data_IF_730019679847
#
_entry.id   IF_730019679847
#
_cell.length_a   1.000
_cell.length_b   1.000
_cell.length_c   1.000
_cell.angle_alpha   90.00
_cell.angle_beta   90.00
_cell.angle_gamma   90.00
#
_symmetry.space_group_name_H-M   'P 1'
#
loop_
_entity.id
_entity.type
_entity.pdbx_description
1 polymer ?
#
# COMPACT_ATOMS: atom_id res chain seq x y z
N UNK A 1 -10.94 -64.99 6.45
CA UNK A 1 -9.07 -64.58 6.01
C UNK A 1 -9.88 -63.07 5.10
N UNK A 2 -8.97 -62.36 5.14
CA UNK A 2 -9.09 -60.56 4.55
C UNK A 2 -9.66 -59.76 4.91
N UNK A 3 -8.72 -58.98 5.88
CA UNK A 3 -8.23 -57.88 5.20
C UNK A 3 -9.10 -56.46 5.70
N UNK A 4 -9.30 -55.57 6.12
CA UNK A 4 -8.45 -54.16 6.64
C UNK A 4 -8.61 -53.68 5.14
N UNK A 5 -9.35 -52.01 5.43
CA UNK A 5 -8.59 -50.95 5.39
C UNK A 5 -9.16 -49.67 6.53
N UNK A 6 -9.23 -49.01 7.39
CA UNK A 6 -8.97 -48.21 8.10
C UNK A 6 -8.51 -46.60 7.00
N UNK A 7 -9.31 -45.57 6.67
CA UNK A 7 -9.13 -44.36 6.36
C UNK A 7 -9.56 -43.47 6.78
N UNK A 8 -9.02 -43.15 8.21
CA UNK A 8 -8.74 -41.66 9.17
C UNK A 8 -8.27 -40.35 8.03
N UNK A 9 -9.33 -40.11 7.51
CA UNK A 9 -8.56 -38.97 6.90
C UNK A 9 -8.35 -37.94 7.41
N UNK A 10 -7.09 -37.76 7.98
CA UNK A 10 -6.70 -36.41 8.56
C UNK A 10 -7.10 -35.18 7.36
N UNK A 11 -7.79 -34.60 7.36
CA UNK A 11 -8.65 -33.17 6.73
C UNK A 11 -7.42 -32.45 7.44
N UNK A 12 -6.11 -31.98 6.78
CA UNK A 12 -5.28 -31.49 7.61
C UNK A 12 -5.09 -30.25 6.03
N UNK A 13 -6.13 -29.92 7.55
CA UNK A 13 -6.80 -27.83 6.54
C UNK A 13 -5.17 -27.47 6.43
N UNK A 14 -4.46 -27.21 5.76
CA UNK A 14 -3.49 -26.18 5.45
C UNK A 14 -4.10 -24.21 6.32
N UNK A 15 -3.59 -24.55 7.26
CA UNK A 15 -4.21 -23.33 8.29
C UNK A 15 -3.80 -22.08 7.15
N UNK A 16 -4.73 -21.34 6.27
CA UNK A 16 -4.01 -20.07 6.09
C UNK A 16 -4.00 -19.37 7.24
N UNK A 17 -2.93 -19.93 7.59
CA UNK A 17 -1.76 -18.42 7.99
C UNK A 17 -1.72 -17.67 6.83
N UNK A 18 -2.71 -16.79 7.04
CA UNK A 18 -2.29 -14.88 6.32
C UNK A 18 -1.62 -14.55 6.65
N UNK A 19 -0.34 -15.10 5.44
CA UNK A 19 0.96 -14.37 5.75
C UNK A 19 0.43 -13.15 5.09
N UNK A 20 0.14 -12.13 5.50
CA UNK A 20 -0.10 -11.01 5.50
C UNK A 20 0.71 -10.81 4.11
N UNK A 21 0.15 -10.55 3.24
CA UNK A 21 1.20 -10.77 1.23
C UNK A 21 1.85 -9.31 1.86
N UNK A 22 2.83 -9.68 2.06
CA UNK A 22 4.04 -8.41 1.88
C UNK A 22 3.54 -7.89 0.21
N UNK A 23 2.86 -6.70 0.24
CA UNK A 23 3.01 -6.22 -0.85
C UNK A 23 3.46 -5.06 -0.76
N UNK A 24 4.46 -5.02 -2.44
CA UNK A 24 5.23 -3.55 -2.10
C UNK A 24 4.89 -2.37 -2.54
N UNK A 25 3.36 -2.57 -2.89
CA UNK A 25 2.96 -1.32 -3.65
C UNK A 25 1.86 -0.89 -2.41
N UNK A 26 1.57 -1.72 -0.83
CA UNK A 26 0.37 -1.56 -0.02
C UNK A 26 1.37 -1.67 1.53
N UNK A 27 0.73 -0.24 2.49
CA UNK A 27 1.16 -0.08 3.62
C UNK A 27 0.02 -0.71 4.36
N UNK A 28 -0.38 -1.53 5.48
CA UNK A 28 -1.45 -1.62 5.69
C UNK A 28 -0.80 -1.05 7.05
N UNK A 29 -2.67 -1.18 7.76
CA UNK A 29 -3.02 -0.47 9.35
C UNK A 29 -1.89 -1.32 10.16
N UNK A 30 -1.79 -2.43 10.06
CA UNK A 30 -0.95 -3.52 10.78
C UNK A 30 0.55 -3.15 10.70
N UNK A 31 1.33 -2.92 9.56
CA UNK A 31 2.12 -1.88 9.41
C UNK A 31 2.98 -0.68 9.83
N UNK A 32 1.63 0.06 9.76
CA UNK A 32 2.00 1.74 10.28
C UNK A 32 1.59 1.62 12.28
N UNK A 33 1.03 0.32 12.53
CA UNK A 33 1.07 0.48 14.20
C UNK A 33 2.13 -0.14 14.98
N UNK A 34 2.91 -0.69 13.57
CA UNK A 34 4.37 -1.48 14.75
C UNK A 34 5.47 -0.47 14.24
N UNK A 35 5.30 0.70 13.85
CA UNK A 35 6.23 1.67 13.52
C UNK A 35 5.91 3.01 14.08
N UNK A 36 5.20 3.76 14.85
CA UNK A 36 4.54 4.79 15.33
C UNK A 36 4.86 5.78 15.26
N UNK A 37 5.03 5.62 13.56
CA UNK A 37 5.05 7.43 13.02
C UNK A 37 3.93 8.31 13.52
N UNK A 38 4.06 9.50 13.41
CA UNK A 38 3.05 10.34 13.52
C UNK A 38 1.99 10.75 12.21
N UNK A 39 2.72 10.71 10.77
CA UNK A 39 2.76 11.23 9.84
C UNK A 39 3.06 10.15 8.69
N UNK A 40 1.32 10.28 7.52
CA UNK A 40 1.71 9.28 6.44
C UNK A 40 2.90 9.58 5.78
N UNK A 41 4.05 10.81 5.72
CA UNK A 41 4.76 11.00 5.09
C UNK A 41 6.07 10.17 5.91
N UNK A 42 6.13 10.15 6.98
CA UNK A 42 6.99 9.71 8.04
C UNK A 42 6.36 8.02 7.67
N UNK A 43 5.86 7.38 7.73
CA UNK A 43 4.91 5.96 7.34
C UNK A 43 5.85 5.56 5.94
N UNK A 44 5.52 6.47 4.73
CA UNK A 44 5.62 6.20 3.64
C UNK A 44 7.85 5.88 3.21
N UNK A 45 8.29 7.47 4.42
CA UNK A 45 9.11 7.62 4.54
C UNK A 45 9.88 6.18 4.84
N UNK A 46 9.80 6.03 6.13
CA UNK A 46 10.59 4.69 6.89
C UNK A 46 10.18 2.88 5.97
N UNK A 47 8.63 2.74 5.68
CA UNK A 47 8.52 1.29 5.21
C UNK A 47 8.94 1.70 4.20
N UNK A 48 8.91 2.61 2.82
CA UNK A 48 8.53 2.68 1.42
C UNK A 48 9.43 3.76 0.80
N UNK A 49 10.53 3.70 1.35
CA UNK A 49 11.29 4.81 0.78
C UNK A 49 11.42 5.30 -0.82
N UNK A 50 11.58 4.01 -1.29
CA UNK A 50 11.62 4.06 -2.81
C UNK A 50 10.55 4.52 -3.58
N UNK A 51 9.10 4.86 -2.88
CA UNK A 51 7.77 5.28 -3.09
C UNK A 51 8.09 7.00 -3.48
N UNK A 52 8.86 7.82 -2.54
CA UNK A 52 9.66 9.23 -2.67
C UNK A 52 10.94 9.20 -3.51
N UNK A 53 11.57 8.09 -3.60
CA UNK A 53 12.60 8.36 -4.47
C UNK A 53 12.33 8.53 -5.72
N UNK A 54 13.04 9.87 -6.38
CA UNK A 54 13.35 10.25 -7.99
C UNK A 54 13.34 8.61 -8.30
N UNK A 55 12.39 8.47 -9.53
CA UNK A 55 12.78 7.23 -10.61
C UNK A 55 13.79 7.97 -11.27
N UNK A 56 14.62 6.89 -11.27
CA UNK A 56 16.39 6.68 -12.03
C UNK A 56 16.33 7.56 -13.73
N UNK A 57 16.80 8.60 -13.35
CA UNK A 57 16.65 9.00 -14.63
C UNK A 57 15.91 10.70 -15.31
N UNK A 58 14.68 10.85 -13.89
CA UNK A 58 14.34 12.41 -13.77
C UNK A 58 14.79 13.18 -12.74
N UNK A 59 15.73 14.15 -13.38
CA UNK A 59 16.23 14.98 -13.23
C UNK A 59 15.48 15.73 -11.82
N UNK A 60 15.90 16.23 -10.96
CA UNK A 60 15.47 17.04 -9.48
C UNK A 60 14.90 18.53 -9.94
N UNK A 61 14.84 18.67 -11.04
CA UNK A 61 14.61 20.26 -11.59
C UNK A 61 12.75 20.25 -12.26
N UNK A 62 11.68 20.22 -11.38
CA UNK A 62 10.53 20.84 -11.34
C UNK A 62 10.09 20.89 -10.41
N UNK A 63 9.37 22.09 -9.83
CA UNK A 63 8.78 21.88 -8.98
C UNK A 63 6.67 22.15 -9.52
N UNK A 64 6.98 21.14 -10.45
CA UNK A 64 6.04 20.60 -11.22
C UNK A 64 5.99 19.23 -11.50
N UNK A 65 6.49 18.21 -10.91
CA UNK A 65 6.85 16.75 -10.96
C UNK A 65 7.04 16.30 -9.38
N UNK A 66 5.70 16.04 -8.39
CA UNK A 66 5.76 15.83 -7.23
C UNK A 66 4.95 14.78 -7.26
N UNK A 67 5.49 13.56 -6.64
CA UNK A 67 4.48 12.26 -6.60
C UNK A 67 3.00 12.95 -6.19
N UNK A 68 1.94 12.54 -6.76
CA UNK A 68 0.41 13.34 -6.65
C UNK A 68 0.05 12.25 -4.94
N UNK A 69 -0.61 13.47 -4.34
CA UNK A 69 -0.84 12.66 -2.78
C UNK A 69 -2.45 12.63 -3.52
N UNK A 70 -3.61 11.74 -2.97
CA UNK A 70 -4.32 11.63 -3.14
C UNK A 70 -5.21 11.18 -1.69
N UNK A 71 -6.34 11.18 -1.14
CA UNK A 71 -6.93 10.37 0.17
C UNK A 71 -8.13 10.24 0.11
N UNK A 72 -8.42 9.24 -0.03
CA UNK A 72 -9.69 8.43 -0.57
C UNK A 72 -9.95 8.95 -1.76
N UNK A 73 -9.17 8.75 -2.84
CA UNK A 73 -8.97 9.01 -4.07
C UNK A 73 -9.45 10.96 -4.20
N UNK A 74 -9.30 11.78 -3.68
CA UNK A 74 -9.42 12.99 -3.66
C UNK A 74 -8.19 13.87 -3.82
N UNK A 75 -7.73 14.62 -4.48
CA UNK A 75 -6.05 15.16 -4.43
C UNK A 75 -5.84 15.85 -3.03
N UNK A 76 -4.81 15.60 -2.65
CA UNK A 76 -4.53 16.02 -1.27
C UNK A 76 -3.09 17.25 -1.42
N UNK A 77 -2.47 18.17 -0.90
CA UNK A 77 -1.73 18.69 -0.79
C UNK A 77 -0.25 18.51 -0.17
N UNK A 78 -0.51 16.95 0.28
CA UNK A 78 0.98 16.77 0.82
C UNK A 78 0.46 15.15 1.43
N UNK A 79 1.86 14.13 1.92
CA UNK A 79 1.54 13.24 2.83
C UNK A 79 1.82 13.98 4.59
N UNK A 80 2.68 14.89 4.53
CA UNK A 80 2.95 15.92 5.59
C UNK A 80 1.39 16.47 6.90
N UNK A 81 0.54 16.58 5.90
CA UNK A 81 -0.71 17.10 6.65
C UNK A 81 -1.90 15.85 7.18
N UNK A 82 -1.42 14.42 6.57
CA UNK A 82 -2.14 13.88 7.40
C UNK A 82 -1.90 12.89 7.92
N UNK A 83 -2.23 12.62 9.40
CA UNK A 83 -1.96 11.97 10.37
C UNK A 83 -1.70 10.56 10.21
N UNK A 84 -0.63 9.71 10.55
CA UNK A 84 -0.92 8.43 10.78
C UNK A 84 -1.76 7.89 11.21
N UNK A 85 -2.41 8.25 12.28
CA UNK A 85 -3.49 7.63 13.51
C UNK A 85 -4.98 7.47 12.41
N UNK A 86 -4.73 8.42 11.50
CA UNK A 86 -6.38 8.25 11.00
C UNK A 86 -6.34 7.36 9.13
N UNK A 87 -4.89 7.32 9.25
CA UNK A 87 -4.85 6.22 7.95
C UNK A 87 -4.91 4.60 8.34
N UNK A 88 -5.68 3.82 7.34
CA UNK A 88 -6.25 2.47 7.15
C UNK A 88 -5.18 2.03 6.45
N UNK A 89 -5.47 2.46 5.05
CA UNK A 89 -4.62 2.00 4.04
C UNK A 89 -3.54 3.07 3.53
N UNK A 90 -2.16 3.12 3.26
CA UNK A 90 -1.11 3.79 1.94
C UNK A 90 -1.37 2.74 0.93
N UNK A 91 -1.59 3.16 -0.50
CA UNK A 91 -1.48 2.72 -1.80
C UNK A 91 -0.59 3.20 -2.56
N UNK A 92 0.28 2.70 -3.18
CA UNK A 92 1.00 3.68 -4.35
C UNK A 92 1.01 2.78 -5.66
N UNK A 93 0.47 4.27 -6.66
CA UNK A 93 0.19 3.31 -7.77
C UNK A 93 1.27 3.63 -8.49
N UNK A 94 1.97 2.44 -9.59
CA UNK A 94 3.17 3.34 -10.37
C UNK A 94 2.53 4.07 -11.48
N UNK A 95 3.37 4.42 -12.16
CA UNK A 95 3.06 5.94 -13.39
C UNK A 95 1.92 5.18 -14.18
N UNK A 96 2.16 3.68 -14.71
CA UNK A 96 1.44 3.52 -16.26
C UNK A 96 -0.09 3.48 -15.00
N UNK A 97 -0.61 2.77 -13.94
CA UNK A 97 -1.66 2.20 -13.29
C UNK A 97 -1.57 3.89 -12.83
N UNK A 98 -1.04 5.09 -12.02
CA UNK A 98 -1.72 6.35 -12.14
C UNK A 98 -2.86 7.24 -13.06
N UNK A 99 -1.74 6.86 -14.26
CA UNK A 99 -1.92 7.20 -15.61
C UNK A 99 -3.25 7.20 -16.19
N UNK A 100 -3.33 5.38 -15.99
CA UNK A 100 -4.94 4.72 -16.13
C UNK A 100 -5.85 5.09 -15.63
N UNK A 101 -5.78 5.66 -14.31
CA UNK A 101 -6.46 6.04 -13.50
C UNK A 101 -7.10 7.50 -12.96
N UNK A 102 -6.21 8.37 -12.87
CA UNK A 102 -6.31 9.68 -13.03
C UNK A 102 -5.32 10.63 -14.32
N UNK A 103 -5.13 10.05 -15.08
CA UNK A 103 -4.76 10.78 -16.48
C UNK A 103 -3.49 10.88 -16.60
N UNK A 104 -2.90 11.41 -17.59
CA UNK A 104 -1.39 11.25 -18.46
C UNK A 104 -0.69 12.18 -17.09
N UNK A 105 -0.91 13.22 -16.78
CA UNK A 105 -0.40 13.99 -15.69
C UNK A 105 0.38 13.12 -14.11
N UNK A 106 0.38 11.69 -14.36
CA UNK A 106 0.76 10.76 -13.19
C UNK A 106 1.94 10.32 -13.42
N UNK A 107 2.90 10.77 -14.22
CA UNK A 107 3.68 10.06 -14.62
C UNK A 107 5.32 9.82 -13.77
N UNK A 108 5.02 10.27 -12.35
CA UNK A 108 6.00 9.51 -11.44
C UNK A 108 5.19 8.97 -10.47
N UNK A 109 3.69 8.15 -10.97
CA UNK A 109 2.81 7.28 -9.83
C UNK A 109 1.51 8.48 -9.12
N UNK A 110 1.24 7.87 -8.32
CA UNK A 110 0.30 8.47 -7.15
C UNK A 110 0.59 7.78 -5.93
N UNK A 111 0.13 8.23 -5.12
CA UNK A 111 -0.17 7.64 -3.71
C UNK A 111 -1.24 8.01 -3.06
N UNK A 112 -2.00 6.98 -2.65
CA UNK A 112 -3.28 6.93 -2.35
C UNK A 112 -3.50 6.67 -0.83
N UNK A 113 -3.77 7.59 -0.05
CA UNK A 113 -4.36 7.51 1.15
C UNK A 113 -5.43 7.33 1.76
N UNK A 114 -5.73 5.58 1.92
CA UNK A 114 -7.33 5.55 2.58
C UNK A 114 -7.62 5.59 4.25
N UNK A 115 -8.21 6.45 4.44
CA UNK A 115 -8.45 6.70 6.15
C UNK A 115 -9.87 6.27 6.56
N UNK A 116 -10.66 5.26 5.47
CA UNK A 116 -11.61 5.14 6.24
C UNK A 116 -11.55 3.39 5.42
N UNK A 117 -11.93 2.08 6.63
CA UNK A 117 -12.19 1.11 5.70
C UNK A 117 -12.92 1.21 4.81
N UNK A 118 -12.32 1.16 3.38
CA UNK A 118 -13.19 1.19 2.16
C UNK A 118 -14.24 -0.33 2.77
N UNK A 119 -15.56 -0.15 2.60
CA UNK A 119 -16.22 -1.14 2.81
C UNK A 119 -16.51 -1.90 2.23
N UNK A 120 -15.76 -2.92 1.22
CA UNK A 120 -15.81 -3.79 -0.19
C UNK A 120 -15.31 -4.89 1.10
N UNK A 121 -16.53 -5.30 1.57
CA UNK A 121 -16.87 -6.69 2.66
C UNK A 121 -17.49 -7.51 1.16
#
# INVERSE_FOLDING_TARGET
MVFVVVAAACASTPGTGERTRYDPHVITRAEIEKTQYETAYEVVRGLRSRWLAPVAGTSIMAGQGAVRVYVDGRPSGGLGAIPALIIHEIRYYPPAEAQARWGLSHQRGAIDVITREDGRG
#
